data_IF_690958593690
#
_entry.id   IF_690958593690
#
_cell.length_a   1.000
_cell.length_b   1.000
_cell.length_c   1.000
_cell.angle_alpha   90.00
_cell.angle_beta   90.00
_cell.angle_gamma   90.00
#
_symmetry.space_group_name_H-M   'P 1'
#
loop_
_entity.id
_entity.type
_entity.pdbx_description
1 polymer ?
#
# COMPACT_ATOMS: atom_id res chain seq x y z
N UNK A 1 -64.89 -2.68 -4.67
CA UNK A 1 -63.77 -2.16 -6.16
C UNK A 1 -62.76 -2.42 -5.06
N UNK A 2 -61.61 -2.99 -5.40
CA UNK A 2 -60.50 -3.28 -4.28
C UNK A 2 -59.37 -2.89 -5.69
N UNK A 3 -58.61 -1.72 -5.72
CA UNK A 3 -57.50 -1.45 -6.36
C UNK A 3 -56.32 -2.48 -6.08
N UNK A 4 -55.91 -3.90 -6.94
CA UNK A 4 -54.68 -4.01 -6.38
C UNK A 4 -53.45 -2.96 -7.03
N UNK A 5 -52.30 -2.98 -5.90
CA UNK A 5 -50.95 -1.66 -6.28
C UNK A 5 -50.26 -2.96 -6.96
N UNK A 6 -49.62 -2.95 -8.00
CA UNK A 6 -48.54 -4.06 -8.41
C UNK A 6 -47.32 -2.83 -7.84
N UNK A 7 -46.52 -3.90 -7.46
CA UNK A 7 -45.48 -3.59 -6.87
C UNK A 7 -44.49 -2.91 -7.93
N UNK A 8 -44.18 -1.84 -7.53
CA UNK A 8 -42.93 -1.29 -8.66
C UNK A 8 -41.80 -2.03 -8.78
N UNK A 9 -40.93 -3.01 -9.63
CA UNK A 9 -39.68 -3.37 -9.33
C UNK A 9 -38.81 -2.13 -9.21
N UNK A 10 -37.70 -2.50 -8.59
CA UNK A 10 -36.61 -1.42 -8.44
C UNK A 10 -35.77 -2.03 -9.59
N UNK A 11 -35.42 -1.11 -10.13
CA UNK A 11 -34.25 -1.13 -11.50
C UNK A 11 -33.03 -1.50 -10.78
N UNK A 12 -33.09 -2.82 -11.64
CA UNK A 12 -31.70 -3.33 -11.22
C UNK A 12 -30.50 -3.07 -11.73
N UNK A 13 -29.78 -2.92 -10.34
CA UNK A 13 -28.28 -2.02 -10.52
C UNK A 13 -27.61 -3.06 -11.86
N UNK A 14 -27.08 -2.15 -12.79
CA UNK A 14 -26.59 -2.97 -13.82
C UNK A 14 -25.72 -3.59 -13.42
N UNK A 15 -25.24 -4.90 -13.27
CA UNK A 15 -24.01 -5.12 -13.11
C UNK A 15 -22.85 -5.05 -14.35
N UNK A 16 -22.12 -4.30 -13.95
CA UNK A 16 -21.03 -3.71 -14.46
C UNK A 16 -19.75 -4.97 -14.62
N UNK A 17 -19.18 -5.04 -15.71
CA UNK A 17 -18.35 -6.14 -16.47
C UNK A 17 -16.86 -5.79 -15.36
N UNK A 18 -16.36 -6.54 -14.25
CA UNK A 18 -15.25 -6.14 -13.81
C UNK A 18 -14.48 -5.70 -14.38
N UNK A 19 -13.60 -4.81 -14.18
CA UNK A 19 -12.95 -3.84 -14.83
C UNK A 19 -13.48 -2.59 -15.59
N UNK A 20 -14.82 -2.79 -15.41
CA UNK A 20 -15.52 -1.26 -16.10
C UNK A 20 -15.28 0.27 -15.35
N UNK A 21 -14.86 0.01 -14.34
CA UNK A 21 -14.24 1.41 -13.46
C UNK A 21 -12.89 0.69 -12.63
N UNK A 22 -11.79 0.44 -13.54
CA UNK A 22 -10.64 0.83 -12.94
C UNK A 22 -9.85 1.79 -12.20
N UNK A 23 -9.70 0.84 -10.58
CA UNK A 23 -9.03 1.69 -9.54
C UNK A 23 -7.87 2.62 -9.93
N UNK A 24 -7.46 3.12 -9.42
CA UNK A 24 -6.07 3.48 -9.79
C UNK A 24 -5.61 3.93 -7.98
N UNK A 25 -4.97 3.68 -7.06
CA UNK A 25 -5.20 3.82 -5.58
C UNK A 25 -3.60 4.76 -5.81
N UNK A 26 -3.03 4.83 -6.99
CA UNK A 26 -1.68 5.89 -6.61
C UNK A 26 -2.38 7.86 -6.86
N UNK A 27 -3.58 7.37 -7.20
CA UNK A 27 -4.48 9.21 -6.77
C UNK A 27 -4.43 9.30 -5.48
N UNK A 28 -3.81 10.52 -4.98
CA UNK A 28 -3.84 11.00 -3.67
C UNK A 28 -2.81 10.93 -3.26
N UNK A 29 -1.54 10.06 -3.61
CA UNK A 29 -0.57 10.08 -2.56
C UNK A 29 0.50 11.12 -2.57
N UNK A 30 0.48 11.74 -3.55
CA UNK A 30 1.56 12.46 -3.70
C UNK A 30 1.80 13.79 -3.02
N UNK A 31 0.94 14.60 -2.66
CA UNK A 31 0.19 15.64 -2.38
C UNK A 31 -0.19 15.89 -0.81
N UNK A 32 -1.55 16.46 -0.55
CA UNK A 32 -2.57 16.45 0.77
C UNK A 32 -3.68 15.36 0.52
N UNK A 33 -3.62 14.43 -0.50
CA UNK A 33 -4.43 13.16 -0.45
C UNK A 33 -4.53 12.71 0.85
N UNK A 34 -2.93 12.48 1.28
CA UNK A 34 -2.67 11.17 2.39
C UNK A 34 -3.04 10.29 2.40
N UNK A 35 -3.59 9.53 0.80
CA UNK A 35 -3.86 7.75 0.77
C UNK A 35 -2.39 6.94 1.04
N UNK A 36 -3.50 5.98 0.70
CA UNK A 36 -2.06 4.60 0.54
C UNK A 36 -2.32 3.71 -0.69
N UNK A 37 -1.21 3.67 -1.80
CA UNK A 37 -1.96 2.88 -2.30
C UNK A 37 -1.72 1.24 -2.65
N UNK A 38 -1.23 0.92 -1.41
CA UNK A 38 -1.87 -0.73 -0.80
C UNK A 38 -2.84 -1.14 -0.97
N UNK A 39 -2.59 -2.81 -1.05
CA UNK A 39 -3.81 -3.47 -1.15
C UNK A 39 -4.51 -3.14 0.03
N UNK A 40 -5.88 -3.43 -0.13
CA UNK A 40 -7.29 -3.52 0.86
C UNK A 40 -8.68 -3.90 0.46
N UNK A 41 -8.87 -5.03 1.38
CA UNK A 41 -10.18 -5.09 1.03
C UNK A 41 -10.82 -4.16 1.51
N UNK A 42 -12.28 -4.27 0.67
CA UNK A 42 -13.38 -3.23 0.77
C UNK A 42 -13.63 -3.04 2.78
N UNK A 43 -13.34 -1.84 3.18
CA UNK A 43 -13.37 -1.43 4.91
C UNK A 43 -12.47 -2.98 5.84
N UNK A 44 -11.84 -3.69 4.88
CA UNK A 44 -10.64 -4.49 5.64
C UNK A 44 -9.59 -3.78 6.80
N UNK A 45 -9.40 -4.50 7.89
CA UNK A 45 -8.92 -4.25 8.76
C UNK A 45 -7.02 -3.80 8.73
N UNK A 46 -6.77 -4.65 7.67
CA UNK A 46 -5.65 -4.90 7.19
C UNK A 46 -5.35 -4.09 5.45
N UNK A 47 -4.34 -3.19 6.17
CA UNK A 47 -3.73 -3.08 4.61
C UNK A 47 -2.72 -3.01 4.52
N UNK A 48 -2.19 -3.65 3.43
CA UNK A 48 -0.96 -3.66 2.99
C UNK A 48 -0.21 -2.79 2.27
N UNK A 49 0.50 -1.58 2.44
CA UNK A 49 1.26 -0.79 1.55
C UNK A 49 2.52 -0.73 1.74
N UNK A 50 3.46 -0.12 1.02
CA UNK A 50 4.83 0.09 0.92
C UNK A 50 4.64 1.75 1.75
N UNK A 51 5.61 2.25 2.52
CA UNK A 51 5.78 3.07 3.26
C UNK A 51 7.25 3.78 2.90
N UNK A 52 7.62 4.99 2.99
CA UNK A 52 8.76 5.85 2.01
C UNK A 52 8.54 6.92 3.46
N UNK A 53 9.52 7.72 3.32
CA UNK A 53 10.21 9.12 4.86
C UNK A 53 8.90 9.83 4.61
N UNK A 54 7.56 9.56 4.88
CA UNK A 54 6.31 10.21 4.92
C UNK A 54 5.10 9.97 6.10
N UNK A 55 4.74 10.98 6.46
CA UNK A 55 4.14 11.29 7.49
C UNK A 55 2.67 10.49 7.40
N UNK A 56 2.14 10.71 6.65
CA UNK A 56 1.12 9.51 6.38
C UNK A 56 1.17 8.40 5.75
N UNK A 57 2.51 7.68 5.57
CA UNK A 57 2.87 6.88 5.33
C UNK A 57 3.62 6.33 3.41
N UNK A 58 3.30 7.16 3.06
CA UNK A 58 3.90 6.74 1.37
C UNK A 58 3.34 8.07 1.07
N UNK A 59 4.67 8.81 0.63
CA UNK A 59 4.32 9.49 -0.48
C UNK A 59 5.02 9.31 -2.41
N UNK A 60 4.19 9.29 -3.10
CA UNK A 60 4.56 9.61 -4.39
C UNK A 60 5.59 10.10 -5.07
N UNK A 61 6.10 11.16 -4.82
CA UNK A 61 7.55 11.76 -5.11
C UNK A 61 8.52 10.89 -3.99
N UNK A 62 8.81 10.29 -2.93
CA UNK A 62 9.90 9.71 -2.25
C UNK A 62 10.10 8.78 -2.94
N UNK A 63 11.92 8.90 -2.91
CA UNK A 63 12.40 7.49 -3.84
C UNK A 63 12.86 6.28 -3.34
N UNK A 64 12.39 6.30 -2.26
CA UNK A 64 13.24 4.87 -1.19
C UNK A 64 12.05 4.63 0.00
N UNK A 65 11.45 3.57 -0.17
CA UNK A 65 10.71 2.51 0.86
C UNK A 65 11.06 2.24 1.92
N UNK A 66 10.73 2.36 2.77
CA UNK A 66 11.32 1.77 4.30
C UNK A 66 11.20 0.44 4.45
N UNK A 67 9.80 0.31 3.86
CA UNK A 67 8.81 -1.17 4.15
C UNK A 67 7.66 -1.52 3.87
N UNK A 68 6.83 -2.08 3.74
CA UNK A 68 5.50 -2.91 3.63
C UNK A 68 5.15 -2.83 4.73
N UNK A 69 4.40 -1.73 5.48
CA UNK A 69 3.45 -1.58 6.37
C UNK A 69 2.28 -2.20 6.44
N UNK A 70 2.02 -2.27 8.03
CA UNK A 70 0.41 -3.21 7.74
C UNK A 70 -0.28 -1.32 8.62
N UNK A 71 -1.91 -1.60 8.75
CA UNK A 71 -2.62 -1.10 8.94
C UNK A 71 -2.61 0.48 8.37
N UNK A 72 -3.59 1.65 7.78
CA UNK A 72 -2.99 2.39 7.04
C UNK A 72 -4.63 3.39 7.83
N UNK A 73 -4.04 4.46 7.77
CA UNK A 73 -5.33 5.24 8.15
C UNK A 73 -5.33 6.40 6.49
N UNK A 74 -6.47 6.19 5.86
CA UNK A 74 -6.68 7.07 4.77
C UNK A 74 -6.95 8.50 4.13
N UNK A 75 -6.25 9.62 3.87
CA UNK A 75 -6.83 10.74 4.20
C UNK A 75 -6.87 11.49 5.48
N UNK A 76 -6.17 11.23 6.49
CA UNK A 76 -6.12 11.83 7.76
C UNK A 76 -5.25 12.88 7.50
N UNK A 77 -5.50 14.32 7.99
CA UNK A 77 -4.74 14.83 8.36
C UNK A 77 -3.35 15.47 9.58
N UNK A 78 -3.78 13.92 10.58
CA UNK A 78 -2.34 14.28 11.54
C UNK A 78 -1.32 13.22 11.32
N UNK A 79 -0.56 13.01 12.36
CA UNK A 79 0.74 12.50 11.95
C UNK A 79 0.31 10.86 12.32
N UNK A 80 1.51 9.83 11.66
CA UNK A 80 1.11 8.69 12.23
C UNK A 80 0.02 7.62 12.07
N UNK A 81 -0.20 8.04 10.01
CA UNK A 81 -1.47 7.47 9.67
C UNK A 81 -0.97 5.89 9.29
N UNK A 82 -0.36 5.23 10.10
CA UNK A 82 -0.57 3.81 10.17
C UNK A 82 1.14 3.11 9.55
N UNK A 83 1.21 2.12 8.68
CA UNK A 83 2.29 1.58 9.13
C UNK A 83 3.10 0.73 9.83
N UNK A 84 2.22 -0.12 10.66
CA UNK A 84 2.97 -1.03 11.79
C UNK A 84 3.12 -2.21 11.30
N UNK A 85 4.01 -2.55 11.61
CA UNK A 85 4.78 -4.17 11.26
C UNK A 85 5.14 -3.49 9.87
N UNK A 86 6.44 -3.39 10.07
CA UNK A 86 7.17 -2.89 9.00
C UNK A 86 7.91 -4.30 8.22
N UNK A 87 7.71 -4.62 6.75
CA UNK A 87 8.34 -5.68 6.65
C UNK A 87 9.10 -5.24 4.88
N UNK A 88 10.37 -5.57 4.93
CA UNK A 88 11.15 -5.16 3.72
C UNK A 88 11.61 -6.23 3.04
N UNK A 89 11.75 -6.81 1.81
CA UNK A 89 12.41 -7.94 2.00
C UNK A 89 13.97 -7.46 1.29
N UNK A 90 14.78 -8.32 1.03
CA UNK A 90 16.40 -7.79 1.37
C UNK A 90 17.02 -8.60 1.27
N UNK A 91 18.23 -8.67 0.08
CA UNK A 91 18.79 -9.79 0.00
C UNK A 91 20.70 -9.03 0.78
N UNK A 92 21.05 -10.69 1.12
CA UNK A 92 21.99 -10.12 1.58
C UNK A 92 22.37 -11.24 3.47
N UNK A 93 22.97 -10.91 4.01
CA UNK A 93 23.25 -11.46 5.30
C UNK A 93 22.57 -10.38 6.02
N UNK A 94 21.51 -11.09 7.62
CA UNK A 94 21.00 -10.86 8.48
C UNK A 94 22.26 -11.45 9.71
N UNK A 95 22.64 -10.49 10.75
CA UNK A 95 23.54 -11.22 11.61
C UNK A 95 24.72 -10.13 12.05
N UNK A 96 25.30 -10.38 13.09
CA UNK A 96 26.73 -9.72 13.56
C UNK A 96 27.58 -9.45 12.26
N UNK A 97 28.05 -8.67 12.05
CA UNK A 97 28.93 -8.59 11.21
C UNK A 97 28.22 -8.71 9.48
N UNK A 98 27.38 -8.96 9.08
CA UNK A 98 27.10 -9.03 7.87
C UNK A 98 26.54 -7.47 7.21
N UNK A 99 25.45 -7.88 6.23
CA UNK A 99 25.03 -6.77 5.51
C UNK A 99 24.12 -5.66 6.42
N UNK A 100 23.11 -6.68 7.12
CA UNK A 100 22.21 -5.98 8.41
C UNK A 100 23.02 -6.56 9.48
N UNK A 101 23.64 -5.68 10.09
CA UNK A 101 24.19 -5.98 11.30
C UNK A 101 23.61 -6.00 12.39
N UNK A 102 23.30 -6.89 13.15
CA UNK A 102 22.02 -6.87 14.44
C UNK A 102 23.36 -6.32 15.42
N UNK A 103 24.52 -6.45 15.14
CA UNK A 103 25.08 -5.96 16.60
C UNK A 103 25.14 -4.55 16.91
N UNK A 104 24.79 -3.67 15.88
CA UNK A 104 25.01 -2.77 15.87
C UNK A 104 23.58 -1.85 15.82
N UNK A 105 23.14 -1.11 16.87
CA UNK A 105 21.16 -0.48 16.84
C UNK A 105 21.21 0.13 16.00
N UNK A 106 22.32 1.56 16.13
CA UNK A 106 22.70 2.44 15.25
C UNK A 106 22.82 2.12 13.71
N UNK A 107 22.76 1.16 13.40
CA UNK A 107 23.04 0.83 11.80
C UNK A 107 21.40 0.72 11.32
N UNK A 108 20.85 0.13 11.90
CA UNK A 108 19.50 -0.67 11.60
C UNK A 108 18.49 0.68 12.14
N UNK A 109 18.65 2.00 10.98
CA UNK A 109 18.09 3.19 10.83
C UNK A 109 17.43 3.21 9.02
N UNK A 110 16.34 2.96 8.74
CA UNK A 110 15.14 3.15 8.01
C UNK A 110 16.05 4.01 6.90
N UNK A 111 16.41 5.13 7.02
CA UNK A 111 17.67 5.69 6.22
C UNK A 111 18.61 5.15 5.31
N UNK A 112 19.22 3.95 6.17
CA UNK A 112 20.35 3.13 5.54
C UNK A 112 19.55 2.17 4.78
N UNK A 113 18.49 1.22 5.70
CA UNK A 113 18.58 0.28 5.06
C UNK A 113 17.07 0.07 3.74
N UNK A 114 16.54 1.73 3.46
CA UNK A 114 15.49 1.81 3.10
C UNK A 114 15.95 1.62 1.44
N UNK A 115 14.66 0.32 0.70
CA UNK A 115 15.24 0.25 -0.46
C UNK A 115 14.70 1.56 -1.73
N UNK A 116 15.23 1.63 -2.56
CA UNK A 116 15.28 2.41 -3.98
C UNK A 116 14.29 1.58 -4.57
N UNK A 117 13.67 2.50 -5.13
CA UNK A 117 12.37 1.89 -6.28
C UNK A 117 11.70 2.98 -7.17
N UNK A 118 11.68 2.63 -8.26
CA UNK A 118 11.25 3.26 -9.45
C UNK A 118 9.19 3.01 -9.47
N UNK A 119 8.50 4.33 -9.99
CA UNK A 119 6.91 4.01 -10.32
C UNK A 119 7.10 3.52 -11.93
N UNK A 120 8.89 2.86 -12.43
CA UNK A 120 8.28 1.92 -14.13
C UNK A 120 7.50 0.39 -13.28
N UNK A 121 6.61 0.23 -14.16
CA UNK A 121 5.93 -1.46 -13.44
C UNK A 121 5.30 -1.58 -12.21
N UNK A 122 5.30 -0.15 -11.71
CA UNK A 122 4.59 -0.15 -10.37
C UNK A 122 2.65 0.57 -10.63
N UNK A 123 2.10 -1.11 -9.71
CA UNK A 123 1.42 -1.56 -10.01
C UNK A 123 0.14 -0.98 -8.72
N UNK A 124 -1.08 -0.05 -8.64
CA UNK A 124 -1.92 0.53 -7.73
C UNK A 124 -3.46 -0.05 -7.91
N UNK A 125 -3.90 -0.88 -7.46
CA UNK A 125 -5.42 -1.55 -7.93
C UNK A 125 -6.22 -2.08 -6.34
N UNK A 126 -7.34 -2.02 -6.83
CA UNK A 126 -8.10 -2.53 -5.77
C UNK A 126 -7.78 -4.20 -5.18
N UNK A 127 -7.34 -4.22 -4.02
CA UNK A 127 -6.55 -5.05 -3.37
C UNK A 127 -5.13 -6.01 -4.17
N UNK A 128 -4.98 -4.98 -4.54
CA UNK A 128 -3.56 -5.21 -4.75
C UNK A 128 -2.66 -4.26 -5.23
N UNK A 129 -1.09 -4.56 -4.74
CA UNK A 129 -0.21 -3.68 -5.04
C UNK A 129 1.07 -4.61 -5.40
N UNK A 130 1.86 -3.49 -6.34
CA UNK A 130 3.16 -4.47 -7.02
C UNK A 130 4.04 -3.34 -7.09
N UNK A 131 5.55 -3.45 -6.36
CA UNK A 131 6.38 -2.87 -6.93
C UNK A 131 7.96 -3.39 -7.50
N UNK A 132 9.00 -2.94 -8.17
CA UNK A 132 10.24 -3.75 -8.41
C UNK A 132 10.81 -2.80 -7.29
N UNK A 133 11.79 -3.16 -6.33
CA UNK A 133 12.49 -2.33 -5.46
C UNK A 133 14.11 -2.66 -6.46
N UNK A 134 14.82 -1.33 -6.50
CA UNK A 134 16.13 -1.45 -7.12
C UNK A 134 17.18 -1.76 -6.16
N UNK A 135 17.24 -1.60 -5.28
CA UNK A 135 17.96 -2.08 -4.34
C UNK A 135 18.16 -3.54 -4.06
N UNK A 136 19.26 -3.86 -3.43
CA UNK A 136 19.56 -5.51 -3.00
C UNK A 136 19.37 -6.66 -4.40
N UNK A 137 20.14 -6.17 -5.62
CA UNK A 137 19.91 -7.26 -6.38
C UNK A 137 18.34 -7.29 -7.62
N UNK A 138 17.32 -6.23 -6.93
CA UNK A 138 16.29 -6.29 -7.71
C UNK A 138 15.59 -7.18 -7.24
N UNK A 139 14.06 -6.56 -6.32
CA UNK A 139 13.00 -7.21 -5.93
C UNK A 139 11.87 -6.88 -6.56
N UNK A 140 10.87 -7.29 -6.80
CA UNK A 140 9.56 -7.45 -7.35
C UNK A 140 8.83 -7.70 -5.85
N UNK A 141 8.36 -6.74 -5.34
CA UNK A 141 7.32 -7.07 -4.25
C UNK A 141 5.78 -6.86 -4.20
N UNK A 142 4.71 -7.73 -3.75
CA UNK A 142 3.76 -8.10 -4.47
C UNK A 142 2.95 -7.65 -3.24
N UNK A 143 1.48 -7.20 -3.15
CA UNK A 143 0.57 -7.34 -1.80
C UNK A 143 -0.52 -7.88 -2.37
N UNK A 144 -1.32 -8.47 -1.65
CA UNK A 144 -3.03 -8.24 -1.25
C UNK A 144 -3.41 -8.76 -0.17
N UNK A 145 -4.77 -8.39 0.33
CA UNK A 145 -4.70 -8.14 1.51
C UNK A 145 -6.29 -8.61 1.65
N UNK A 146 -7.28 -9.35 2.53
CA UNK A 146 -8.52 -10.13 2.78
C UNK A 146 -9.18 -8.68 4.14
N UNK A 147 -10.05 -9.14 4.32
CA UNK A 147 -10.95 -8.61 5.31
C UNK A 147 -10.22 -8.53 6.80
#
# INVERSE_FOLDING_TARGET
MAAFALPMAAPSAANLPAGSMPVNTLIGTQDEGNTYPGASAPFGLIQVSPSTDFYAGYRYSDKRIRGFGHSFVSGAGCWEQGGQLQVLPVTGSIGPGGDFDTSKADSFSYKKYGADYTHDGEVGQAGYYKVKLTSYGGITAEATALT
#
